data_IF_655282294901
#
_entry.id   IF_655282294901
#
_cell.length_a   1.000
_cell.length_b   1.000
_cell.length_c   1.000
_cell.angle_alpha   90.00
_cell.angle_beta   90.00
_cell.angle_gamma   90.00
#
_symmetry.space_group_name_H-M   'P 1'
#
loop_
_entity.id
_entity.type
_entity.pdbx_description
1 polymer ?
#
# COMPACT_ATOMS: atom_id res chain seq x y z
N UNK A 1 -2.78 31.64 12.68
CA UNK A 1 -2.13 32.05 11.60
C UNK A 1 -0.72 32.04 11.24
N UNK A 2 -0.46 30.40 10.83
CA UNK A 2 0.71 30.01 10.34
C UNK A 2 0.90 28.74 9.31
N UNK A 3 0.58 28.86 8.19
CA UNK A 3 0.72 28.46 6.66
C UNK A 3 1.67 27.47 7.16
N UNK A 4 1.75 26.19 7.38
CA UNK A 4 2.08 25.26 6.73
C UNK A 4 2.37 25.09 5.29
N UNK A 5 3.16 25.50 4.41
CA UNK A 5 3.39 24.98 2.77
C UNK A 5 4.08 23.78 3.15
N UNK A 6 4.13 22.89 2.75
CA UNK A 6 4.36 21.76 2.31
C UNK A 6 4.68 21.85 0.49
N UNK A 7 5.69 22.32 0.41
CA UNK A 7 6.90 22.13 -0.70
C UNK A 7 7.53 21.50 -0.45
N UNK A 8 6.94 20.00 -0.76
CA UNK A 8 8.11 19.06 -0.71
C UNK A 8 7.96 18.42 -1.84
N UNK A 9 9.41 18.85 -2.55
CA UNK A 9 9.81 18.03 -4.39
C UNK A 9 10.19 16.88 -3.65
N UNK A 10 9.49 15.72 -3.70
CA UNK A 10 10.11 14.42 -3.65
C UNK A 10 11.51 13.95 -4.64
N UNK A 11 12.42 14.67 -4.18
CA UNK A 11 13.82 14.19 -4.22
C UNK A 11 13.81 12.39 -4.13
N UNK A 12 13.70 11.57 -5.30
CA UNK A 12 13.37 10.47 -4.82
C UNK A 12 14.08 9.58 -3.90
N UNK A 13 13.62 9.10 -3.10
CA UNK A 13 13.86 8.69 -2.13
C UNK A 13 13.91 7.64 -2.70
N UNK A 14 15.24 6.42 -2.64
CA UNK A 14 15.53 5.09 -3.11
C UNK A 14 14.75 4.41 -2.30
N UNK A 15 13.98 3.22 -2.88
CA UNK A 15 13.48 2.14 -2.11
C UNK A 15 14.34 1.63 -1.24
N UNK A 16 14.12 1.18 0.53
CA UNK A 16 15.30 0.88 0.71
C UNK A 16 15.83 -0.85 0.61
N UNK A 17 16.70 -1.00 0.40
CA UNK A 17 17.33 -2.45 -0.15
C UNK A 17 17.23 -2.95 1.22
N UNK A 18 17.00 -3.95 2.32
CA UNK A 18 17.13 -3.78 3.32
C UNK A 18 16.48 -5.66 3.03
N UNK A 19 16.48 -6.38 4.48
CA UNK A 19 15.96 -7.53 4.85
C UNK A 19 14.30 -7.50 5.03
N UNK A 20 13.83 -7.67 4.49
CA UNK A 20 12.09 -7.32 5.07
C UNK A 20 11.88 -8.54 5.42
N UNK A 21 11.21 -9.01 6.98
CA UNK A 21 9.90 -9.91 7.01
C UNK A 21 8.67 -10.20 6.07
N UNK A 22 8.13 -8.97 5.39
CA UNK A 22 7.00 -8.81 4.59
C UNK A 22 6.98 -7.14 4.04
N UNK A 23 6.27 -7.11 3.24
CA UNK A 23 5.76 -5.47 3.19
C UNK A 23 3.94 -5.57 2.83
N UNK A 24 3.87 -4.05 2.96
CA UNK A 24 2.38 -4.09 3.08
C UNK A 24 2.08 -3.20 1.99
N UNK A 25 1.59 -3.06 0.75
CA UNK A 25 1.82 -2.14 -0.44
C UNK A 25 -0.27 -1.65 -0.55
N UNK A 26 0.11 0.02 -0.89
CA UNK A 26 -1.17 0.62 -1.30
C UNK A 26 -1.15 1.17 -2.45
N UNK A 27 -2.32 1.28 -2.91
CA UNK A 27 -2.49 2.47 -4.17
C UNK A 27 -3.24 3.30 -4.13
N UNK A 28 -3.39 4.33 -4.83
CA UNK A 28 -4.27 5.73 -5.01
C UNK A 28 -4.38 5.40 -6.37
N UNK A 29 -5.97 5.50 -6.75
CA UNK A 29 -5.84 6.13 -8.66
C UNK A 29 -7.04 7.28 -8.44
N UNK A 30 -6.07 7.67 -9.94
CA UNK A 30 -6.92 9.36 -10.42
C UNK A 30 -8.46 8.96 -10.70
N UNK A 31 -9.01 8.03 -10.91
CA UNK A 31 -10.59 7.30 -11.87
C UNK A 31 -10.58 6.20 -11.64
N UNK A 32 -11.92 5.67 -12.20
CA UNK A 32 -12.66 4.09 -12.22
C UNK A 32 -11.39 3.20 -13.13
N UNK A 33 -10.49 3.56 -13.77
CA UNK A 33 -9.36 3.15 -14.71
C UNK A 33 -8.75 2.69 -13.32
N UNK A 34 -8.43 1.17 -13.51
CA UNK A 34 -7.38 0.23 -12.18
C UNK A 34 -6.12 0.61 -12.37
N UNK A 35 -5.94 1.18 -14.11
CA UNK A 35 -4.55 1.00 -14.77
C UNK A 35 -3.87 2.88 -14.17
N UNK A 36 -4.87 3.63 -14.13
CA UNK A 36 -4.17 5.12 -13.29
C UNK A 36 -4.18 5.47 -11.93
N UNK A 37 -3.13 4.46 -11.60
CA UNK A 37 -2.35 4.82 -10.22
C UNK A 37 -1.68 6.10 -10.60
N UNK A 38 -1.87 6.69 -9.07
CA UNK A 38 -1.16 8.09 -9.08
C UNK A 38 -0.52 8.24 -7.62
N UNK A 39 -0.27 7.09 -7.25
CA UNK A 39 0.48 7.12 -5.08
C UNK A 39 0.62 5.71 -5.23
N UNK A 40 1.97 5.34 -5.06
CA UNK A 40 2.17 3.95 -4.40
C UNK A 40 2.49 3.86 -3.34
N UNK A 41 2.17 3.97 -1.72
CA UNK A 41 2.64 3.48 -0.98
C UNK A 41 3.23 2.05 -0.39
N UNK A 42 4.65 1.92 0.34
CA UNK A 42 4.68 0.66 0.94
C UNK A 42 5.30 0.81 2.24
N UNK A 43 5.00 -0.13 3.06
CA UNK A 43 5.78 -0.27 4.76
C UNK A 43 6.16 -1.23 4.55
N UNK A 44 7.59 -1.20 4.74
CA UNK A 44 8.64 -2.18 4.81
C UNK A 44 8.53 -3.06 6.42
N UNK A 45 8.09 -4.23 6.80
CA UNK A 45 8.19 -4.38 7.90
C UNK A 45 9.61 -5.26 8.22
N UNK A 46 10.60 -4.85 9.24
CA UNK A 46 11.58 -5.15 9.31
C UNK A 46 12.33 -6.56 10.30
N UNK A 47 13.19 -6.99 10.55
CA UNK A 47 12.90 -8.42 11.09
C UNK A 47 13.05 -8.11 13.01
N UNK A 48 12.99 -6.57 13.27
CA UNK A 48 13.05 -6.27 14.53
C UNK A 48 11.49 -5.69 14.66
N UNK A 49 10.67 -5.71 13.82
CA UNK A 49 9.06 -5.41 13.44
C UNK A 49 9.05 -3.78 13.71
N UNK A 50 10.27 -3.08 13.29
CA UNK A 50 9.88 -2.02 13.17
C UNK A 50 9.42 -1.54 11.43
N UNK A 51 8.66 -0.54 11.23
CA UNK A 51 8.30 -0.44 10.16
C UNK A 51 8.94 0.94 9.54
N UNK A 52 9.14 0.55 8.42
CA UNK A 52 10.14 2.01 7.23
C UNK A 52 9.20 1.92 6.27
N UNK A 53 8.66 3.92 5.69
CA UNK A 53 7.76 3.31 5.48
C UNK A 53 8.36 4.40 3.61
N UNK A 54 7.78 3.84 2.78
CA UNK A 54 8.30 4.76 1.24
C UNK A 54 7.14 5.28 0.21
N UNK A 55 7.13 6.55 -0.25
CA UNK A 55 5.91 6.80 -0.77
C UNK A 55 6.49 7.38 -1.82
N UNK A 56 5.72 7.16 -3.07
CA UNK A 56 6.12 8.34 -4.25
C UNK A 56 4.54 8.28 -5.36
N UNK A 57 4.81 9.48 -5.84
CA UNK A 57 3.43 9.97 -6.82
C UNK A 57 3.88 8.83 -7.86
N UNK A 58 2.70 8.88 -8.96
CA UNK A 58 3.31 8.39 -10.02
C UNK A 58 2.16 9.04 -10.81
N UNK A 59 2.66 9.18 -12.24
CA UNK A 59 2.14 10.12 -13.47
C UNK A 59 1.23 8.82 -14.00
N UNK A 60 -0.23 9.05 -14.31
CA UNK A 60 -0.54 7.93 -14.83
C UNK A 60 -1.19 8.71 -16.33
N UNK A 61 -0.50 9.32 -16.87
CA UNK A 61 -0.90 10.02 -18.28
C UNK A 61 -1.78 10.00 -18.33
N UNK A 62 -3.02 10.24 -17.29
CA UNK A 62 -4.49 10.52 -17.60
C UNK A 62 -5.37 12.01 -17.35
N UNK A 63 -6.52 11.99 -18.44
CA UNK A 63 -6.95 13.20 -18.52
C UNK A 63 -7.82 13.62 -17.31
N UNK A 64 -8.47 12.19 -16.63
CA UNK A 64 -9.50 12.06 -16.00
C UNK A 64 -9.40 12.25 -14.41
N UNK A 65 -9.73 12.64 -13.67
CA UNK A 65 -9.08 13.20 -12.28
C UNK A 65 -10.50 12.88 -11.46
N UNK A 66 -11.78 11.52 -11.02
CA UNK A 66 -12.28 11.39 -10.56
C UNK A 66 -12.29 11.40 -9.24
N UNK A 67 -11.41 11.23 -8.59
CA UNK A 67 -10.38 10.57 -7.11
C UNK A 67 -10.26 11.70 -6.32
N UNK A 68 -9.63 12.94 -7.11
CA UNK A 68 -9.40 14.18 -6.15
C UNK A 68 -9.80 14.22 -4.88
N UNK A 69 -11.52 14.40 -5.15
CA UNK A 69 -11.94 14.64 -3.50
C UNK A 69 -11.90 13.75 -2.99
N UNK A 70 -11.33 12.20 -3.22
CA UNK A 70 -11.08 11.55 -1.74
C UNK A 70 -9.59 11.32 -1.65
N UNK A 71 -8.63 11.25 -1.85
CA UNK A 71 -7.43 11.16 -1.67
C UNK A 71 -6.60 12.75 -1.98
N UNK A 72 -7.17 13.87 -2.71
CA UNK A 72 -6.52 15.03 -2.61
C UNK A 72 -5.55 15.35 -4.04
N UNK A 73 -4.63 13.85 -4.34
CA UNK A 73 -4.58 14.22 -5.84
C UNK A 73 -4.92 14.34 -6.95
N UNK A 74 -4.12 15.39 -7.83
CA UNK A 74 -5.19 16.02 -8.72
C UNK A 74 -3.40 16.22 -9.46
N UNK A 75 -3.78 16.20 -11.00
CA UNK A 75 -2.64 16.47 -12.17
C UNK A 75 -1.78 17.36 -11.96
N UNK A 76 -1.54 18.31 -11.36
CA UNK A 76 -0.63 18.85 -10.62
C UNK A 76 0.01 18.69 -9.82
N UNK A 77 -0.82 17.77 -8.85
CA UNK A 77 0.27 16.84 -7.69
C UNK A 77 1.36 15.94 -7.98
N UNK A 78 0.96 15.59 -9.55
CA UNK A 78 1.89 14.50 -9.73
C UNK A 78 2.98 15.15 -11.16
N UNK A 79 2.55 16.32 -11.64
CA UNK A 79 2.92 16.56 -12.10
C UNK A 79 4.50 16.40 -11.96
N UNK A 80 5.50 15.92 -12.83
CA UNK A 80 6.54 15.81 -13.21
C UNK A 80 6.87 14.38 -12.15
N UNK A 81 5.80 13.71 -11.49
CA UNK A 81 6.36 12.30 -10.87
C UNK A 81 6.85 11.57 -12.10
N UNK A 82 7.06 10.09 -11.60
CA UNK A 82 7.77 8.81 -12.39
C UNK A 82 6.67 8.29 -13.07
N UNK A 83 6.80 7.73 -14.14
CA UNK A 83 5.63 6.67 -14.50
C UNK A 83 5.73 5.34 -14.04
N UNK A 84 4.33 5.02 -14.07
CA UNK A 84 4.38 3.10 -13.57
C UNK A 84 5.61 2.56 -13.78
N UNK A 85 5.90 2.61 -14.93
CA UNK A 85 7.25 1.50 -15.81
C UNK A 85 7.96 1.96 -14.89
N UNK A 86 8.57 3.14 -14.90
CA UNK A 86 9.74 3.83 -13.96
C UNK A 86 10.02 2.92 -12.23
N UNK A 87 8.06 2.82 -11.51
CA UNK A 87 8.10 2.41 -10.24
C UNK A 87 7.97 1.05 -10.27
N UNK A 88 7.46 0.68 -11.46
CA UNK A 88 7.77 -1.05 -11.79
C UNK A 88 9.63 -1.42 -11.52
N UNK A 89 10.07 -1.04 -12.26
CA UNK A 89 11.50 -1.09 -12.43
C UNK A 89 11.95 -0.96 -10.71
N UNK A 90 11.93 -0.26 -10.46
CA UNK A 90 12.35 0.27 -8.62
C UNK A 90 11.95 -0.90 -7.94
N UNK A 91 10.86 -1.60 -8.12
CA UNK A 91 10.08 -2.35 -7.06
C UNK A 91 10.33 -3.60 -7.18
N UNK A 92 10.52 -4.22 -8.65
CA UNK A 92 10.30 -5.05 -9.01
C UNK A 92 11.33 -6.32 -8.38
N UNK A 93 12.63 -5.74 -8.11
CA UNK A 93 13.66 -7.11 -7.54
C UNK A 93 13.76 -6.83 -6.66
N UNK A 94 13.61 -5.86 -5.38
CA UNK A 94 13.43 -5.95 -4.00
C UNK A 94 12.34 -6.32 -3.21
N UNK A 95 10.96 -6.15 -4.13
CA UNK A 95 10.04 -7.23 -3.53
C UNK A 95 9.71 -8.33 -3.96
N UNK A 96 11.01 -8.73 -4.96
CA UNK A 96 11.26 -10.78 -5.39
C UNK A 96 11.34 -11.88 -4.14
N UNK A 97 10.48 -12.15 -4.47
CA UNK A 97 10.36 -13.52 -2.71
C UNK A 97 9.70 -12.63 -1.76
N UNK A 98 9.49 -12.00 -1.57
CA UNK A 98 9.26 -10.93 -0.23
C UNK A 98 7.32 -11.12 -0.58
N UNK A 99 6.52 -11.59 0.76
CA UNK A 99 5.71 -11.68 0.60
C UNK A 99 4.95 -9.91 1.21
N UNK A 100 4.08 -10.22 0.12
CA UNK A 100 3.49 -8.71 -0.44
C UNK A 100 1.99 -8.59 0.36
N UNK A 101 1.26 -7.75 1.64
CA UNK A 101 0.06 -7.65 1.74
C UNK A 101 -0.19 -6.49 0.81
N UNK A 102 -1.95 -6.63 0.99
CA UNK A 102 -2.85 -5.54 0.48
C UNK A 102 -3.86 -5.93 1.56
N UNK A 103 -4.63 -4.44 1.47
CA UNK A 103 -5.53 -4.58 2.76
C UNK A 103 -6.97 -4.66 1.52
N UNK A 104 -7.45 -5.74 1.36
CA UNK A 104 -8.71 -6.29 -0.04
C UNK A 104 -7.73 -7.02 -1.31
N UNK A 105 -8.47 -6.69 -2.35
CA UNK A 105 -7.71 -7.22 -3.41
C UNK A 105 -7.61 -6.31 -4.77
N UNK A 106 -7.93 -5.13 -3.93
CA UNK A 106 -7.81 -3.82 -5.10
C UNK A 106 -6.86 -3.55 -5.26
N UNK A 107 -5.38 -2.92 -4.81
CA UNK A 107 -3.84 -2.68 -5.15
C UNK A 107 -3.12 -4.17 -5.99
N UNK A 108 -3.63 -4.97 -5.90
CA UNK A 108 -2.76 -6.03 -6.62
C UNK A 108 -3.41 -5.90 -8.06
N UNK A 109 -4.53 -5.80 -8.32
CA UNK A 109 -6.03 -5.52 -9.33
C UNK A 109 -5.58 -4.23 -9.89
N UNK A 110 -5.07 -2.92 -9.55
CA UNK A 110 -4.50 -2.04 -10.16
C UNK A 110 -3.23 -2.31 -10.30
N UNK A 111 -2.03 -2.88 -9.58
CA UNK A 111 -1.04 -3.19 -10.23
C UNK A 111 -0.93 -4.07 -11.64
N UNK A 112 -1.78 -5.24 -11.76
CA UNK A 112 -2.01 -6.04 -12.99
C UNK A 112 -2.84 -5.49 -14.31
N UNK A 113 -3.70 -4.28 -13.73
CA UNK A 113 -4.08 -3.35 -14.86
C UNK A 113 -2.99 -2.56 -15.13
N UNK A 114 -2.16 -1.99 -14.65
CA UNK A 114 -1.25 -0.70 -15.26
C UNK A 114 -0.38 -1.75 -15.99
N UNK A 115 0.23 -2.85 -15.30
CA UNK A 115 1.06 -4.06 -16.11
C UNK A 115 0.63 -4.08 -17.10
N UNK A 116 -0.71 -4.34 -17.06
CA UNK A 116 -1.73 -5.04 -18.49
C UNK A 116 -1.20 -3.78 -19.98
N UNK A 117 -1.60 -2.65 -19.58
CA UNK A 117 -1.69 -1.45 -20.05
C UNK A 117 -0.36 -1.24 -20.59
N UNK A 118 0.85 -1.18 -19.61
CA UNK A 118 2.57 -1.56 -20.51
C UNK A 118 2.95 -2.87 -21.35
N UNK A 119 1.24 -3.80 -22.04
CA UNK A 119 2.20 -5.10 -22.25
C UNK A 119 3.24 -5.56 -21.69
N UNK A 120 3.32 -5.62 -20.23
CA UNK A 120 3.85 -6.65 -19.19
C UNK A 120 3.40 -7.86 -18.88
N UNK A 121 3.92 -8.33 -18.11
CA UNK A 121 3.95 -9.37 -16.89
C UNK A 121 3.50 -8.56 -15.49
N UNK A 122 2.52 -8.98 -15.02
CA UNK A 122 3.09 -9.00 -13.47
C UNK A 122 3.49 -9.49 -12.77
N UNK A 123 4.93 -8.98 -11.85
CA UNK A 123 5.54 -9.33 -11.28
C UNK A 123 5.19 -10.73 -10.56
N UNK A 124 6.06 -12.00 -10.02
CA UNK A 124 5.99 -12.87 -9.46
C UNK A 124 5.97 -12.30 -8.08
N UNK A 125 5.47 -11.63 -7.85
CA UNK A 125 5.51 -11.41 -5.99
C UNK A 125 4.36 -12.46 -5.24
N UNK A 126 4.61 -12.93 -4.11
CA UNK A 126 3.94 -13.49 -2.80
C UNK A 126 2.83 -12.61 -2.29
N UNK A 127 1.82 -12.10 -3.23
CA UNK A 127 0.78 -11.27 -2.51
C UNK A 127 -0.38 -12.28 -1.65
N UNK A 128 -0.66 -11.75 -0.71
CA UNK A 128 -1.27 -11.55 0.62
C UNK A 128 -2.43 -10.69 1.31
N UNK A 129 -3.30 -10.95 1.39
CA UNK A 129 -4.79 -10.17 1.99
C UNK A 129 -4.52 -9.86 3.21
N UNK A 130 -4.32 -8.88 4.21
CA UNK A 130 -4.49 -8.77 5.35
C UNK A 130 -5.62 -8.53 6.10
N UNK A 131 -6.77 -8.13 5.51
CA UNK A 131 -8.30 -8.66 5.30
C UNK A 131 -8.44 -9.82 6.12
N UNK A 132 -7.82 -11.18 5.08
CA UNK A 132 -8.10 -12.67 6.10
C UNK A 132 -7.35 -12.59 7.09
N UNK A 133 -6.09 -12.43 7.16
CA UNK A 133 -5.70 -12.36 8.49
C UNK A 133 -6.54 -11.75 9.36
N UNK A 134 -6.92 -10.44 9.35
CA UNK A 134 -7.90 -9.65 10.44
C UNK A 134 -8.97 -10.49 10.71
N UNK A 135 -9.80 -11.58 9.58
CA UNK A 135 -11.00 -12.06 9.98
C UNK A 135 -10.78 -13.13 10.48
N UNK A 136 -9.30 -13.65 10.71
CA UNK A 136 -8.52 -14.89 11.64
C UNK A 136 -8.09 -14.14 12.60
N UNK A 137 -8.07 -13.27 13.20
CA UNK A 137 -7.43 -12.62 14.46
C UNK A 137 -8.88 -12.27 15.46
N UNK A 138 -9.71 -11.76 14.92
CA UNK A 138 -11.05 -10.92 15.22
C UNK A 138 -11.71 -11.48 14.44
N UNK A 139 -12.10 -12.42 14.74
CA UNK A 139 -13.87 -12.92 14.16
C UNK A 139 -15.09 -12.47 14.46
N UNK A 140 -14.97 -11.69 15.85
CA UNK A 140 -15.89 -11.20 16.74
C UNK A 140 -16.74 -9.48 15.80
N UNK A 141 -15.26 -9.17 14.79
CA UNK A 141 -16.21 -8.14 14.09
C UNK A 141 -16.73 -8.38 13.09
N UNK A 142 -17.23 -9.52 12.55
CA UNK A 142 -17.90 -9.91 11.65
C UNK A 142 -19.21 -9.72 12.34
N UNK A 143 -19.85 -8.31 11.11
CA UNK A 143 -21.32 -7.75 11.80
C UNK A 143 -21.19 -6.57 12.44
N UNK A 144 -20.10 -6.91 13.21
CA UNK A 144 -19.78 -5.21 13.88
C UNK A 144 -18.74 -4.82 13.25
N UNK A 145 -19.25 -3.68 12.40
CA UNK A 145 -18.21 -3.28 11.98
C UNK A 145 -17.15 -3.61 10.36
N UNK A 146 -17.27 -4.86 10.50
CA UNK A 146 -16.14 -5.25 9.22
C UNK A 146 -14.70 -5.38 9.83
N UNK A 147 -14.03 -5.78 8.64
CA UNK A 147 -12.63 -6.00 8.68
C UNK A 147 -11.33 -5.11 7.77
N UNK A 148 -12.53 -3.86 7.29
CA UNK A 148 -11.77 -2.87 6.66
C UNK A 148 -11.09 -1.65 7.85
N UNK A 149 -10.11 -1.18 6.86
CA UNK A 149 -9.14 -0.45 7.83
C UNK A 149 -9.58 0.68 8.25
N UNK A 150 -10.53 1.14 8.40
CA UNK A 150 -11.46 2.27 9.13
C UNK A 150 -11.99 1.81 10.33
N UNK A 151 -12.92 0.10 10.31
CA UNK A 151 -13.06 -0.83 11.61
C UNK A 151 -11.60 -1.07 12.60
N UNK A 152 -10.54 -1.57 11.48
CA UNK A 152 -9.64 -2.35 12.16
C UNK A 152 -8.90 -1.16 13.14
N UNK A 153 -8.96 0.44 12.39
CA UNK A 153 -8.22 1.22 12.90
C UNK A 153 -9.22 1.92 14.57
N UNK A 154 -10.21 1.46 14.48
CA UNK A 154 -11.15 2.37 15.79
C UNK A 154 -10.79 0.26 16.87
N UNK A 155 -10.57 -0.20 16.55
CA UNK A 155 -10.53 -1.58 17.19
C UNK A 155 -9.14 -1.65 18.00
N UNK A 156 -8.11 -1.41 16.97
CA UNK A 156 -6.69 -1.85 17.43
C UNK A 156 -6.16 -0.52 18.12
N UNK A 157 -6.92 1.16 18.05
CA UNK A 157 -6.72 1.97 18.25
C UNK A 157 -5.11 2.79 17.02
N UNK A 158 -5.09 2.58 15.84
CA UNK A 158 -4.44 2.52 14.85
C UNK A 158 -5.11 4.60 14.59
N UNK A 159 -3.39 5.50 13.96
CA UNK A 159 -3.69 6.58 13.71
C UNK A 159 -3.36 6.58 12.37
N UNK A 160 -3.64 7.04 11.64
CA UNK A 160 -3.55 7.18 10.23
C UNK A 160 -4.23 7.77 9.65
N UNK A 161 -4.25 8.75 8.29
CA UNK A 161 -5.16 9.69 7.40
C UNK A 161 -5.76 8.59 6.38
N UNK A 162 -6.96 7.92 6.10
CA UNK A 162 -7.32 7.20 5.01
C UNK A 162 -6.94 8.11 3.66
N UNK A 163 -6.83 7.47 2.84
CA UNK A 163 -7.08 7.60 1.34
C UNK A 163 -5.45 8.09 1.13
N UNK A 164 -4.36 7.83 1.52
CA UNK A 164 -2.97 8.67 1.58
C UNK A 164 -2.25 7.14 1.77
N UNK A 165 -1.79 6.59 0.19
CA UNK A 165 -1.35 4.96 0.08
C UNK A 165 -0.16 4.75 1.20
N UNK A 166 1.00 5.53 1.84
CA UNK A 166 1.75 5.44 2.67
C UNK A 166 0.94 5.55 3.91
N UNK A 167 0.21 6.10 4.60
CA UNK A 167 -0.61 5.43 5.95
C UNK A 167 -1.78 4.40 5.33
N UNK A 168 -1.82 3.94 4.68
CA UNK A 168 -2.80 2.80 4.63
C UNK A 168 -2.08 1.63 4.04
N UNK A 169 -0.82 1.89 3.58
CA UNK A 169 0.18 0.97 3.75
C UNK A 169 0.66 0.54 4.93
N UNK A 170 0.96 1.35 6.01
CA UNK A 170 1.51 1.54 7.29
C UNK A 170 0.76 0.77 7.78
N UNK A 171 -0.67 1.16 7.69
CA UNK A 171 -2.30 0.43 8.65
C UNK A 171 -2.50 -0.96 8.16
N UNK A 172 -1.81 -1.24 6.94
CA UNK A 172 -2.32 -2.90 6.45
C UNK A 172 -0.99 -3.71 7.27
N UNK A 173 0.35 -2.95 7.38
CA UNK A 173 1.05 -3.74 8.42
C UNK A 173 1.22 -4.26 9.54
N UNK A 174 0.45 -3.13 10.39
CA UNK A 174 0.00 -2.84 11.10
C UNK A 174 -0.50 -3.75 11.78
N UNK A 175 -1.62 -4.04 11.07
CA UNK A 175 -3.08 -4.53 10.95
C UNK A 175 -2.17 -6.40 11.23
N UNK A 176 -1.23 -6.92 10.38
CA UNK A 176 -0.83 -7.47 10.29
C UNK A 176 0.37 -8.17 11.84
N UNK A 177 0.98 -7.00 11.78
CA UNK A 177 1.93 -7.33 13.52
C UNK A 177 1.14 -7.72 14.52
N UNK A 178 -0.29 -6.75 14.49
CA UNK A 178 -1.33 -6.72 15.47
C UNK A 178 -1.74 -8.32 15.83
N UNK A 179 -2.31 -9.30 14.63
CA UNK A 179 -2.44 -10.27 14.61
C UNK A 179 -1.93 -11.10 14.93
N UNK A 180 -0.58 -11.10 14.27
CA UNK A 180 0.55 -11.87 15.04
C UNK A 180 0.35 -11.80 16.60
N UNK A 181 0.57 -10.90 17.22
CA UNK A 181 0.73 -10.92 18.59
C UNK A 181 -0.45 -11.46 19.32
N UNK A 182 -1.81 -11.23 18.63
CA UNK A 182 -2.87 -11.92 19.37
C UNK A 182 -2.93 -13.31 19.14
N UNK A 183 -2.36 -13.60 18.49
CA UNK A 183 -3.17 -15.45 18.19
C UNK A 183 -1.36 -15.49 19.19
N UNK A 184 -0.19 -15.06 19.45
CA UNK A 184 1.26 -15.63 19.98
C UNK A 184 1.51 -16.60 18.54
N UNK A 185 1.62 -16.12 17.71
CA UNK A 185 2.01 -16.85 16.29
C UNK A 185 2.85 -15.96 16.04
N UNK A 186 4.28 -15.71 15.94
CA UNK A 186 4.97 -15.47 14.90
C UNK A 186 4.33 -16.29 13.54
N UNK A 187 3.94 -15.57 12.67
CA UNK A 187 3.07 -16.96 11.05
C UNK A 187 4.24 -16.69 10.78
N UNK A 188 5.59 -18.17 10.80
CA UNK A 188 5.91 -18.16 9.72
C UNK A 188 5.18 -18.85 8.58
N UNK A 189 4.93 -17.87 7.41
CA UNK A 189 4.01 -18.74 6.53
C UNK A 189 5.05 -19.52 5.84
N UNK A 190 5.37 -20.60 5.89
CA UNK A 190 5.89 -21.57 5.18
C UNK A 190 4.91 -22.13 5.47
N UNK A 191 3.71 -22.46 3.75
CA UNK A 191 2.96 -23.72 3.71
C UNK A 191 2.40 -23.24 2.26
N UNK A 192 3.03 -23.69 1.64
CA UNK A 192 2.07 -24.40 0.13
C UNK A 192 1.70 -23.90 -1.47
#
# INVERSE_FOLDING_TARGET
MLSFLRCGQSEGRKFSSGSFRFVALDVETANHDRASICQIGVACVLPDNSIETWMTYVDPATPTWAFTGLHGISQSTVKGAPSFAEILILLEAPLSGITVYQHSGFDRSAFRAACTALKRDEPVWNWQNSVTIARRAWPELKGNGGHGLASLKRHLGLSFDHHDAEEDARAAAEVVLHAERAKGLEVCFHDA
#
